data_IF_143677510241
#
_entry.id   IF_143677510241
#
_cell.length_a   1.000
_cell.length_b   1.000
_cell.length_c   1.000
_cell.angle_alpha   90.00
_cell.angle_beta   90.00
_cell.angle_gamma   90.00
#
_symmetry.space_group_name_H-M   'P 1'
#
loop_
_entity.id
_entity.type
_entity.pdbx_description
1 polymer ?
#
# COMPACT_ATOMS: atom_id res chain seq x y z
N UNK A 1 6.60 -8.18 -21.99
CA UNK A 1 5.65 -7.46 -21.75
C UNK A 1 5.68 -8.04 -19.75
N UNK A 2 5.80 -7.31 -18.92
CA UNK A 2 6.28 -7.36 -17.51
C UNK A 2 4.51 -7.60 -16.94
N UNK A 3 3.64 -8.65 -16.34
CA UNK A 3 2.85 -8.15 -15.66
C UNK A 3 2.80 -7.95 -14.58
N UNK A 4 1.52 -7.02 -13.81
CA UNK A 4 1.25 -6.08 -12.52
C UNK A 4 0.05 -6.22 -12.19
N UNK A 5 -0.01 -6.51 -10.83
CA UNK A 5 -1.66 -6.66 -10.46
C UNK A 5 -1.64 -5.06 -9.73
N UNK A 6 -2.76 -4.71 -10.04
CA UNK A 6 -3.45 -3.48 -9.59
C UNK A 6 -4.80 -3.81 -9.01
N UNK A 7 -4.19 -3.47 -7.44
CA UNK A 7 -5.92 -4.33 -6.58
C UNK A 7 -6.43 -3.58 -5.68
N UNK A 8 -7.96 -3.86 -5.66
CA UNK A 8 -8.47 -3.00 -5.04
C UNK A 8 -9.62 -3.70 -4.01
N UNK A 9 -9.36 -4.48 -2.61
CA UNK A 9 -10.02 -4.57 -1.45
C UNK A 9 -11.15 -4.18 -1.55
N UNK A 10 -12.42 -4.17 -1.14
CA UNK A 10 -13.68 -3.44 -0.87
C UNK A 10 -14.49 -4.32 -0.48
N UNK A 11 -15.46 -3.87 0.82
CA UNK A 11 -16.06 -4.30 1.58
C UNK A 11 -17.68 -3.15 1.69
N UNK A 12 -17.44 -2.03 0.80
CA UNK A 12 -18.06 -0.91 1.13
C UNK A 12 -18.49 -0.47 -0.54
N UNK A 13 -19.42 0.52 -0.87
CA UNK A 13 -19.56 1.24 -1.66
C UNK A 13 -18.47 2.11 -2.20
N UNK A 14 -17.47 1.63 -3.04
CA UNK A 14 -16.74 2.95 -3.78
C UNK A 14 -15.95 2.79 -5.26
N UNK A 15 -17.51 2.96 -6.10
CA UNK A 15 -17.84 2.95 -7.48
C UNK A 15 -16.78 4.04 -8.22
N UNK A 16 -16.74 5.36 -7.45
CA UNK A 16 -15.59 6.29 -7.93
C UNK A 16 -14.50 6.08 -7.93
N UNK A 17 -13.90 5.18 -6.66
CA UNK A 17 -12.45 4.64 -6.56
C UNK A 17 -12.04 3.72 -7.72
N UNK A 18 -13.02 2.59 -7.71
CA UNK A 18 -13.49 1.72 -9.08
C UNK A 18 -12.60 2.42 -10.53
N UNK A 19 -13.45 3.20 -11.18
CA UNK A 19 -13.22 4.47 -11.73
C UNK A 19 -11.88 5.27 -11.75
N UNK A 20 -11.30 5.66 -10.67
CA UNK A 20 -10.24 5.96 -11.04
C UNK A 20 -8.85 5.00 -10.79
N UNK A 21 -9.43 3.70 -10.14
CA UNK A 21 -8.67 2.78 -10.27
C UNK A 21 -7.95 2.45 -11.88
N UNK A 22 -9.18 2.08 -12.68
CA UNK A 22 -9.37 1.76 -13.76
C UNK A 22 -8.34 3.05 -14.65
N UNK A 23 -8.19 4.01 -14.62
CA UNK A 23 -7.37 5.43 -15.02
C UNK A 23 -6.05 5.26 -14.98
N UNK A 24 -5.87 4.91 -13.62
CA UNK A 24 -4.59 4.68 -13.25
C UNK A 24 -4.18 3.27 -13.43
N UNK A 25 -4.90 2.12 -14.00
CA UNK A 25 -4.55 1.28 -15.07
C UNK A 25 -3.97 1.58 -16.46
N UNK A 26 -4.79 2.48 -17.00
CA UNK A 26 -4.54 2.76 -18.19
C UNK A 26 -3.53 3.74 -18.43
N UNK A 27 -3.15 4.15 -17.10
CA UNK A 27 -1.88 5.35 -16.92
C UNK A 27 -0.43 4.33 -17.24
N UNK A 28 -1.09 3.38 -16.60
CA UNK A 28 0.31 2.55 -16.50
C UNK A 28 0.53 1.58 -17.85
N UNK A 29 -0.48 1.02 -18.49
CA UNK A 29 -0.40 0.36 -19.59
C UNK A 29 -0.22 0.91 -20.75
N UNK A 30 -0.51 2.82 -20.93
CA UNK A 30 0.20 3.95 -22.09
C UNK A 30 1.47 3.77 -21.51
N UNK A 31 2.02 4.20 -20.44
CA UNK A 31 3.44 4.70 -19.82
C UNK A 31 4.40 4.18 -19.73
N UNK A 32 4.32 2.45 -19.23
CA UNK A 32 5.25 1.41 -18.92
C UNK A 32 4.54 0.39 -19.73
N UNK A 33 5.76 -0.36 -20.34
CA UNK A 33 6.02 -1.62 -21.03
C UNK A 33 4.93 -2.71 -20.29
N UNK A 34 3.58 -2.69 -19.88
CA UNK A 34 3.73 -3.86 -18.47
C UNK A 34 1.91 -4.07 -18.90
N UNK A 35 1.69 -5.20 -18.60
CA UNK A 35 0.33 -6.00 -18.53
C UNK A 35 -0.32 -5.47 -17.24
N UNK A 36 -1.53 -4.90 -17.21
CA UNK A 36 -1.82 -4.53 -15.99
C UNK A 36 -3.04 -5.52 -15.55
N UNK A 37 -3.12 -6.36 -14.74
CA UNK A 37 -4.20 -7.20 -14.24
C UNK A 37 -5.09 -5.83 -12.92
N UNK A 38 -5.63 -5.73 -13.35
CA UNK A 38 -7.03 -5.03 -12.53
C UNK A 38 -7.50 -5.74 -11.27
N UNK A 39 -7.29 -6.35 -10.44
CA UNK A 39 -7.97 -7.35 -9.70
C UNK A 39 -8.77 -6.37 -8.43
N UNK A 40 -10.10 -6.30 -8.51
CA UNK A 40 -11.22 -5.55 -7.35
C UNK A 40 -11.70 -7.48 -6.42
N UNK A 41 -11.29 -6.93 -5.51
CA UNK A 41 -11.85 -8.21 -4.10
C UNK A 41 -12.65 -7.74 -3.22
N UNK A 42 -14.41 -8.02 -3.88
CA UNK A 42 -15.16 -7.58 -3.50
C UNK A 42 -16.27 -8.41 -2.35
N UNK A 43 -16.00 -7.90 -1.43
CA UNK A 43 -17.08 -8.53 -0.31
C UNK A 43 -18.19 -7.87 0.32
N UNK A 44 -18.64 -6.70 -0.55
CA UNK A 44 -19.86 -5.82 -0.60
C UNK A 44 -21.29 -6.79 -0.42
N UNK A 45 -22.13 -6.23 -0.57
CA UNK A 45 -23.76 -6.73 -0.32
C UNK A 45 -23.89 -6.33 -1.92
N UNK A 46 -25.00 -7.52 -2.34
CA UNK A 46 -25.26 -7.69 -3.66
C UNK A 46 -25.80 -6.84 -4.86
N UNK A 47 -26.24 -5.39 -3.87
CA UNK A 47 -26.56 -4.56 -4.84
C UNK A 47 -25.37 -3.69 -4.64
N UNK A 48 -24.25 -3.45 -3.72
CA UNK A 48 -23.63 -2.23 -4.52
C UNK A 48 -22.35 -3.72 -4.85
N UNK A 49 -22.28 -4.88 -4.79
CA UNK A 49 -21.42 -5.84 -5.99
C UNK A 49 -22.50 -5.11 -7.79
N UNK A 50 -23.40 -5.40 -7.39
CA UNK A 50 -23.77 -4.92 -9.02
C UNK A 50 -23.53 -3.31 -9.27
N UNK A 51 -23.22 -2.42 -8.80
CA UNK A 51 -22.51 -1.20 -8.87
C UNK A 51 -21.31 -1.07 -9.51
N UNK A 52 -20.95 -1.59 -8.46
CA UNK A 52 -19.06 -1.96 -8.86
C UNK A 52 -18.48 -2.76 -9.74
N UNK A 53 -19.52 -4.01 -10.30
CA UNK A 53 -19.59 -4.97 -11.68
C UNK A 53 -20.10 -3.94 -12.78
N UNK A 54 -21.09 -3.19 -12.69
CA UNK A 54 -21.12 -2.15 -13.68
C UNK A 54 -19.82 -1.16 -13.99
N UNK A 55 -19.44 -0.40 -12.93
CA UNK A 55 -18.29 0.07 -12.87
C UNK A 55 -17.02 -0.30 -13.72
N UNK A 56 -16.94 -1.40 -13.10
CA UNK A 56 -15.59 -2.03 -13.28
C UNK A 56 -15.61 -2.94 -15.35
N UNK A 57 -16.72 -2.86 -15.51
CA UNK A 57 -17.38 -3.20 -16.85
C UNK A 57 -16.68 -2.01 -18.42
N UNK A 58 -17.05 -0.76 -17.72
CA UNK A 58 -16.62 0.28 -18.21
C UNK A 58 -15.38 0.95 -18.34
N UNK A 59 -14.51 0.24 -17.97
CA UNK A 59 -12.72 -0.18 -18.21
C UNK A 59 -12.87 0.13 -20.04
N UNK A 60 -11.98 1.28 -20.55
CA UNK A 60 -11.90 1.37 -22.20
C UNK A 60 -10.85 0.30 -22.12
N UNK A 61 -11.58 -0.02 -23.68
CA UNK A 61 -10.72 -1.52 -23.83
C UNK A 61 -9.27 -1.04 -24.45
N UNK A 62 -8.84 -0.49 -23.62
CA UNK A 62 -7.02 -0.04 -23.66
C UNK A 62 -6.04 -1.53 -24.10
N UNK A 63 -5.67 -1.76 -24.82
CA UNK A 63 -4.72 -2.61 -24.65
C UNK A 63 -3.63 -2.95 -23.59
N UNK A 64 -3.78 -4.20 -23.17
CA UNK A 64 -2.59 -4.84 -21.86
C UNK A 64 -3.23 -4.32 -20.43
N UNK A 65 -4.76 -4.20 -20.85
CA UNK A 65 -5.23 -4.05 -19.32
C UNK A 65 -6.65 -4.94 -19.55
N UNK A 66 -6.52 -6.00 -17.89
CA UNK A 66 -7.22 -7.20 -17.77
C UNK A 66 -7.87 -7.18 -16.51
N UNK A 67 -9.07 -6.31 -16.27
CA UNK A 67 -9.75 -6.64 -14.97
C UNK A 67 -10.54 -7.65 -14.57
N UNK A 68 -10.49 -8.14 -13.69
CA UNK A 68 -10.89 -9.64 -12.61
C UNK A 68 -11.37 -8.56 -11.40
N UNK A 69 -12.86 -9.06 -11.37
CA UNK A 69 -14.09 -8.30 -9.77
C UNK A 69 -14.02 -9.72 -9.59
N UNK A 70 -14.04 -9.82 -8.33
CA UNK A 70 -14.24 -11.19 -7.91
C UNK A 70 -14.98 -11.33 -6.39
N UNK A 71 -16.36 -11.76 -6.50
CA UNK A 71 -17.35 -11.43 -5.29
C UNK A 71 -16.77 -12.83 -4.19
N UNK A 72 -17.29 -13.00 -2.80
CA UNK A 72 -16.48 -13.23 -1.79
C UNK A 72 -16.40 -15.10 -1.97
N UNK A 73 -17.23 -15.45 -2.96
CA UNK A 73 -17.65 -16.51 -3.36
C UNK A 73 -16.81 -17.28 -4.43
N UNK A 74 -15.82 -16.11 -5.37
CA UNK A 74 -15.30 -16.75 -6.30
C UNK A 74 -13.87 -16.47 -5.85
N UNK A 75 -13.83 -15.69 -4.65
CA UNK A 75 -12.71 -15.40 -3.94
C UNK A 75 -12.18 -17.39 -3.31
N UNK A 76 -13.52 -17.77 -2.54
CA UNK A 76 -13.55 -19.00 -1.83
C UNK A 76 -13.08 -19.90 -2.28
N UNK A 77 -14.08 -20.10 -3.35
CA UNK A 77 -13.62 -21.45 -4.69
C UNK A 77 -12.20 -21.68 -5.15
N UNK A 78 -11.73 -20.53 -5.47
CA UNK A 78 -10.13 -20.13 -5.39
C UNK A 78 -9.25 -19.94 -4.21
N UNK A 79 -9.64 -20.05 -3.46
CA UNK A 79 -8.76 -20.16 -2.25
C UNK A 79 -9.04 -21.73 -1.64
N UNK A 80 -9.66 -22.44 -1.88
CA UNK A 80 -9.60 -23.96 -1.88
C UNK A 80 -9.19 -24.59 -2.44
N UNK A 81 -9.34 -24.16 -4.41
CA UNK A 81 -8.63 -24.91 -5.24
C UNK A 81 -6.90 -24.82 -4.80
N UNK A 82 -6.73 -23.23 -4.53
CA UNK A 82 -5.15 -23.25 -4.11
C UNK A 82 -4.31 -24.35 -2.98
N UNK A 83 -5.30 -23.57 -1.60
CA UNK A 83 -5.08 -24.46 -0.48
C UNK A 83 -5.53 -26.48 -0.76
N UNK A 84 -5.78 -26.67 -1.48
CA UNK A 84 -5.98 -28.40 -1.84
C UNK A 84 -4.84 -28.33 -3.02
N UNK A 85 -4.57 -27.72 -3.70
CA UNK A 85 -3.17 -27.86 -4.69
C UNK A 85 -2.03 -27.51 -3.55
N UNK A 86 -1.91 -27.28 -2.87
CA UNK A 86 -0.84 -26.97 -2.07
C UNK A 86 -0.15 -28.15 -0.70
N UNK A 87 -1.50 -29.24 -0.80
CA UNK A 87 -1.47 -29.95 -0.07
C UNK A 87 -1.02 -29.48 1.13
N UNK A 88 -1.95 -28.89 1.66
CA UNK A 88 -1.75 -27.96 2.73
C UNK A 88 -2.95 -28.54 4.25
N UNK A 89 -2.04 -28.30 5.52
CA UNK A 89 -2.67 -28.90 6.38
C UNK A 89 -3.63 -28.15 7.42
N UNK A 90 -4.72 -28.50 7.85
CA UNK A 90 -5.73 -27.77 8.06
C UNK A 90 -6.52 -26.95 7.25
N UNK A 91 -6.61 -27.16 6.42
CA UNK A 91 -7.34 -26.56 4.88
C UNK A 91 -8.22 -25.41 5.56
N UNK A 92 -9.26 -25.93 6.07
CA UNK A 92 -10.56 -25.08 6.81
C UNK A 92 -9.81 -24.39 7.67
N UNK A 93 -8.82 -24.54 8.20
CA UNK A 93 -8.65 -23.23 9.47
C UNK A 93 -7.84 -22.07 8.33
N UNK A 94 -6.80 -22.77 6.93
CA UNK A 94 -6.40 -21.67 6.44
C UNK A 94 -7.34 -20.70 5.61
N UNK A 95 -8.33 -21.70 4.94
CA UNK A 95 -9.46 -21.04 4.68
C UNK A 95 -10.51 -19.74 5.33
N UNK A 96 -11.11 -20.00 6.45
CA UNK A 96 -10.84 -19.19 7.49
C UNK A 96 -9.93 -17.92 7.71
N UNK A 97 -8.73 -18.32 7.65
CA UNK A 97 -7.85 -17.21 7.86
C UNK A 97 -7.50 -16.32 6.58
N UNK A 98 -8.34 -16.86 5.44
CA UNK A 98 -8.04 -15.97 4.57
C UNK A 98 -9.34 -15.19 4.24
N UNK A 99 -10.43 -15.70 4.68
CA UNK A 99 -11.87 -15.30 4.31
C UNK A 99 -12.96 -15.02 5.85
N UNK A 100 -11.90 -14.29 6.79
CA UNK A 100 -12.92 -13.97 8.24
C UNK A 100 -14.40 -13.54 7.83
N UNK A 101 -14.84 -13.50 8.93
CA UNK A 101 -16.19 -12.97 8.75
C UNK A 101 -16.40 -11.32 9.45
N UNK A 102 -15.17 -10.64 9.85
CA UNK A 102 -14.39 -9.53 10.43
C UNK A 102 -13.69 -8.46 9.62
N UNK A 103 -13.83 -7.24 9.27
CA UNK A 103 -12.62 -6.83 8.44
C UNK A 103 -10.83 -6.99 8.60
N UNK A 104 -10.53 -7.62 7.86
CA UNK A 104 -9.01 -7.97 7.85
C UNK A 104 -8.22 -7.42 7.21
N UNK A 105 -7.16 -6.35 7.44
CA UNK A 105 -6.12 -5.68 6.16
C UNK A 105 -5.17 -7.24 6.19
N UNK A 106 -4.60 -7.81 6.65
CA UNK A 106 -4.07 -8.67 6.12
C UNK A 106 -4.60 -9.96 5.58
N UNK A 107 -5.64 -10.36 6.01
CA UNK A 107 -6.43 -11.49 4.95
C UNK A 107 -6.35 -11.13 3.58
N UNK A 108 -6.95 -9.95 3.41
CA UNK A 108 -7.73 -9.32 2.32
C UNK A 108 -6.09 -8.81 1.17
N UNK A 109 -4.61 -8.22 1.67
CA UNK A 109 -3.82 -8.47 0.91
C UNK A 109 -2.82 -10.06 1.01
N UNK A 110 -3.28 -10.76 1.56
CA UNK A 110 -3.19 -11.98 1.23
C UNK A 110 -3.71 -12.91 0.12
N UNK A 111 -4.97 -12.75 0.06
CA UNK A 111 -5.46 -12.82 -0.98
C UNK A 111 -5.46 -12.34 -2.21
N UNK A 112 -4.79 -10.88 -2.05
CA UNK A 112 -4.51 -10.09 -3.72
C UNK A 112 -3.52 -10.82 -3.98
N UNK A 113 -2.22 -11.38 -2.84
CA UNK A 113 -0.86 -12.04 -3.13
C UNK A 113 -1.04 -13.30 -3.86
N UNK A 114 -1.91 -13.76 -3.27
CA UNK A 114 -2.45 -15.46 -3.86
C UNK A 114 -2.69 -15.17 -5.54
N UNK A 115 -3.77 -14.91 -5.63
CA UNK A 115 -4.15 -14.59 -6.80
C UNK A 115 -3.46 -13.46 -7.80
N UNK A 116 -2.32 -12.12 -7.36
CA UNK A 116 -1.49 -11.88 -8.03
C UNK A 116 -0.62 -12.58 -8.66
N UNK A 117 0.23 -13.96 -7.91
CA UNK A 117 1.13 -14.99 -8.08
C UNK A 117 0.05 -15.80 -9.24
N UNK A 118 -0.98 -16.40 -9.39
CA UNK A 118 -1.26 -17.25 -10.06
C UNK A 118 -1.36 -16.76 -11.47
N UNK A 119 -1.50 -15.02 -11.56
CA UNK A 119 -1.62 -14.55 -12.39
C UNK A 119 -0.45 -14.11 -13.77
N UNK A 120 0.60 -14.46 -12.60
CA UNK A 120 1.77 -14.71 -13.45
C UNK A 120 2.26 -12.92 -12.75
N UNK A 121 1.67 -12.07 -11.64
CA UNK A 121 1.85 -10.78 -12.08
C UNK A 121 3.54 -10.54 -10.99
N UNK A 122 4.41 -10.01 -11.82
CA UNK A 122 6.04 -9.86 -10.73
C UNK A 122 5.85 -8.53 -9.73
N UNK A 123 4.39 -8.02 -9.28
CA UNK A 123 4.59 -6.84 -8.49
C UNK A 123 3.17 -6.99 -7.94
N UNK A 124 2.78 -6.30 -6.86
CA UNK A 124 1.39 -6.45 -6.06
C UNK A 124 1.42 -4.54 -6.58
N UNK A 125 0.12 -3.67 -6.37
CA UNK A 125 -0.10 -2.56 -6.08
C UNK A 125 -1.44 -2.69 -5.76
N UNK A 126 -1.69 -2.07 -4.03
CA UNK A 126 -2.86 -2.18 -3.68
C UNK A 126 -3.11 -0.58 -3.24
N UNK A 127 -4.23 -0.78 -3.46
CA UNK A 127 -5.09 0.82 -3.17
C UNK A 127 -6.01 0.53 -2.09
N UNK A 128 -6.20 1.29 -1.25
CA UNK A 128 -7.83 1.23 -0.41
C UNK A 128 -9.02 1.95 -0.92
N UNK A 129 -9.84 0.94 -0.57
CA UNK A 129 -11.40 1.85 -1.10
C UNK A 129 -11.87 3.03 -0.75
N UNK A 130 -11.71 3.90 0.56
CA UNK A 130 -11.63 4.94 0.88
C UNK A 130 -10.85 6.29 0.87
N UNK A 131 -10.03 6.12 -0.42
CA UNK A 131 -8.99 6.67 -0.53
C UNK A 131 -9.53 7.31 -2.21
N UNK A 132 -8.49 8.95 -2.50
CA UNK A 132 -8.91 9.32 -3.41
C UNK A 132 -7.18 10.15 -3.93
N UNK A 133 -7.32 10.27 -5.25
CA UNK A 133 -6.00 10.28 -5.83
C UNK A 133 -5.59 12.04 -5.98
N UNK A 134 -4.20 12.26 -5.68
CA UNK A 134 -4.18 14.06 -5.22
C UNK A 134 -4.41 14.65 -6.76
N UNK A 135 -4.61 15.70 -6.66
CA UNK A 135 -5.24 16.37 -7.98
C UNK A 135 -3.67 17.62 -8.14
N UNK A 136 -2.67 17.63 -9.57
CA UNK A 136 -1.80 18.73 -9.54
C UNK A 136 -1.96 19.16 -10.55
N UNK A 137 -2.80 20.46 -11.42
CA UNK A 137 -2.66 20.91 -12.31
C UNK A 137 -3.61 20.43 -13.13
N UNK A 138 -4.99 19.95 -12.36
CA UNK A 138 -6.20 19.57 -12.96
C UNK A 138 -6.20 18.01 -13.36
N UNK A 139 -5.04 17.29 -13.35
CA UNK A 139 -4.94 16.01 -13.49
C UNK A 139 -4.67 15.36 -12.16
N UNK A 140 -4.90 13.91 -12.17
CA UNK A 140 -4.49 12.69 -11.54
C UNK A 140 -3.60 12.31 -11.13
N UNK A 141 -2.80 12.85 -10.07
CA UNK A 141 -1.26 12.18 -9.48
C UNK A 141 -1.18 10.66 -9.30
N UNK A 142 -0.76 9.48 -10.19
CA UNK A 142 -0.92 8.31 -10.11
C UNK A 142 0.16 7.36 -9.40
N UNK A 143 -0.11 6.86 -8.06
CA UNK A 143 1.14 6.22 -7.33
C UNK A 143 1.86 5.63 -8.15
N UNK A 144 1.18 4.89 -9.32
CA UNK A 144 1.63 3.49 -10.08
C UNK A 144 3.12 3.97 -10.94
N UNK A 145 2.98 5.78 -10.96
CA UNK A 145 3.96 5.83 -12.19
C UNK A 145 5.43 5.98 -10.84
N UNK A 146 5.35 6.36 -9.80
CA UNK A 146 6.66 6.01 -8.55
C UNK A 146 6.89 5.00 -8.51
N UNK A 147 6.06 3.57 -8.17
CA UNK A 147 5.94 2.35 -8.26
C UNK A 147 6.63 2.14 -9.43
N UNK A 148 6.33 1.68 -10.42
CA UNK A 148 6.75 1.49 -11.93
C UNK A 148 8.00 2.16 -12.24
N UNK A 149 8.73 3.52 -11.72
CA UNK A 149 9.94 3.68 -12.38
C UNK A 149 11.20 3.15 -11.39
N UNK A 150 10.40 2.60 -9.85
CA UNK A 150 11.49 2.22 -8.96
C UNK A 150 11.30 0.65 -8.76
N UNK A 151 10.16 -0.28 -8.56
CA UNK A 151 10.22 -1.41 -7.92
C UNK A 151 10.98 -2.40 -9.13
N UNK A 152 11.28 -3.28 -8.23
CA UNK A 152 12.35 -4.36 -8.92
C UNK A 152 13.57 -4.14 -9.21
N UNK A 153 13.57 -2.55 -9.67
CA UNK A 153 14.96 -1.96 -9.61
C UNK A 153 16.12 -2.31 -8.81
N UNK A 154 17.35 -2.35 -8.76
CA UNK A 154 18.91 -1.77 -7.93
C UNK A 154 18.44 -0.43 -7.47
N UNK A 155 18.59 -0.56 -6.34
CA UNK A 155 18.70 0.80 -5.45
C UNK A 155 19.05 2.05 -6.54
N UNK A 156 20.90 1.56 -6.66
CA UNK A 156 21.32 2.77 -7.26
C UNK A 156 20.98 2.75 -8.61
N UNK A 157 19.72 1.91 -9.49
CA UNK A 157 19.50 2.86 -10.87
C UNK A 157 17.92 2.91 -10.33
N UNK A 158 17.70 2.81 -9.28
CA UNK A 158 16.20 3.71 -8.70
C UNK A 158 16.46 5.39 -8.46
N UNK A 159 17.88 5.48 -7.62
CA UNK A 159 18.38 6.82 -6.92
C UNK A 159 18.12 7.48 -8.43
N UNK A 160 18.03 7.55 -9.51
CA UNK A 160 17.95 8.76 -10.64
C UNK A 160 16.15 8.77 -10.50
N UNK A 161 15.48 8.52 -9.99
CA UNK A 161 14.27 8.50 -10.52
C UNK A 161 13.43 9.09 -8.90
N UNK A 162 14.28 9.23 -8.05
CA UNK A 162 13.95 10.35 -6.75
C UNK A 162 14.19 11.80 -6.64
N UNK A 163 13.65 12.03 -5.32
CA UNK A 163 13.87 13.48 -5.12
C UNK A 163 15.56 13.44 -4.31
N UNK A 164 14.73 12.33 -3.34
CA UNK A 164 16.19 12.64 -2.32
C UNK A 164 16.55 11.05 -2.08
N UNK A 165 17.48 10.52 -1.06
CA UNK A 165 18.06 9.44 -0.90
C UNK A 165 19.29 9.80 0.81
N UNK A 166 18.47 8.65 1.41
CA UNK A 166 18.69 8.60 3.01
C UNK A 166 19.33 7.05 2.49
N UNK A 167 19.03 6.21 1.75
CA UNK A 167 20.08 5.49 1.59
C UNK A 167 21.43 4.75 1.74
N UNK A 168 22.01 4.01 2.31
CA UNK A 168 23.21 3.77 2.72
C UNK A 168 24.19 2.95 1.49
N UNK A 169 25.47 3.44 0.95
CA UNK A 169 25.62 2.95 -0.10
C UNK A 169 26.08 1.04 -0.53
N UNK A 170 26.19 0.61 1.18
CA UNK A 170 26.02 -0.84 1.33
C UNK A 170 24.23 -1.80 0.87
N UNK A 171 23.65 -1.27 0.90
CA UNK A 171 22.42 -1.06 0.02
C UNK A 171 21.82 -0.95 -1.35
N UNK A 172 23.21 0.03 -2.02
CA UNK A 172 22.86 0.19 -3.35
C UNK A 172 22.33 -1.05 -4.31
N UNK A 173 22.79 -1.91 -3.92
CA UNK A 173 22.98 -3.28 -4.88
C UNK A 173 21.50 -4.23 -4.81
N UNK A 174 20.72 -3.82 -3.39
CA UNK A 174 19.67 -4.62 -3.15
C UNK A 174 18.63 -3.67 -3.90
N UNK A 175 17.78 -4.92 -4.28
CA UNK A 175 16.39 -4.79 -5.15
C UNK A 175 15.32 -3.81 -4.27
N UNK A 176 14.84 -2.60 -5.06
CA UNK A 176 13.62 -1.91 -4.06
C UNK A 176 12.41 -3.05 -3.90
N UNK A 177 11.96 -3.67 -3.21
CA UNK A 177 11.19 -4.11 -2.90
C UNK A 177 9.52 -4.00 -2.30
N UNK A 178 9.86 -2.80 -2.12
CA UNK A 178 8.52 -2.16 -1.47
C UNK A 178 8.71 -0.56 -2.02
N UNK A 179 7.24 0.54 -2.20
CA UNK A 179 7.03 1.24 -2.76
C UNK A 179 5.85 1.91 -1.76
N UNK A 180 5.72 2.88 -1.34
CA UNK A 180 4.57 3.24 -0.68
C UNK A 180 4.55 4.83 -0.80
N UNK A 181 3.34 5.23 -0.92
CA UNK A 181 3.23 6.55 -0.79
C UNK A 181 1.71 7.43 0.03
N UNK A 182 1.88 8.72 0.56
CA UNK A 182 0.91 8.66 0.85
C UNK A 182 0.18 9.96 0.85
N UNK A 183 -0.47 10.57 1.34
CA UNK A 183 -1.30 11.80 0.44
C UNK A 183 -1.80 12.91 1.46
N UNK A 184 -1.99 14.07 0.69
CA UNK A 184 -2.27 15.07 1.70
C UNK A 184 -3.84 14.83 1.97
N UNK A 185 -4.26 15.25 3.46
CA UNK A 185 -5.84 15.16 3.77
C UNK A 185 -5.56 14.45 5.37
N UNK A 186 -7.13 14.10 4.99
CA UNK A 186 -7.55 13.03 6.38
C UNK A 186 -6.75 12.20 6.89
N UNK A 187 -6.24 11.61 7.78
CA UNK A 187 -5.35 10.37 7.80
C UNK A 187 -6.40 9.54 7.69
N UNK A 188 -5.88 8.26 7.16
CA UNK A 188 -6.35 6.78 7.23
C UNK A 188 -6.65 6.06 8.55
N UNK A 189 -6.32 6.67 9.68
CA UNK A 189 -6.91 6.23 11.07
C UNK A 189 -6.86 7.47 11.87
N UNK A 190 -8.37 7.24 12.06
CA UNK A 190 -9.58 8.08 13.06
C UNK A 190 -8.42 8.36 14.25
N UNK A 191 -7.16 8.88 14.37
CA UNK A 191 -6.66 9.54 15.42
C UNK A 191 -6.54 10.97 15.78
N UNK A 192 -6.59 11.58 13.99
CA UNK A 192 -6.68 12.67 14.07
C UNK A 192 -7.95 13.05 15.17
N UNK A 193 -9.33 12.39 14.85
CA UNK A 193 -10.26 13.03 15.72
C UNK A 193 -9.78 13.27 17.37
N UNK A 194 -9.27 11.72 17.62
CA UNK A 194 -8.57 11.78 19.20
C UNK A 194 -7.10 12.72 19.56
N UNK A 195 -6.98 13.14 18.51
CA UNK A 195 -6.24 14.45 19.03
C UNK A 195 -6.74 15.71 19.11
N UNK A 196 -8.09 16.07 18.33
CA UNK A 196 -8.53 17.74 18.33
C UNK A 196 -9.65 17.26 19.45
N UNK A 197 -9.70 16.00 20.08
CA UNK A 197 -11.07 15.59 21.17
C UNK A 197 -10.20 16.01 23.03
N UNK A 198 -8.92 14.89 22.53
CA UNK A 198 -8.25 14.86 23.44
C UNK A 198 -6.60 14.99 23.14
N UNK A 199 -5.48 15.51 23.77
CA UNK A 199 -4.42 15.32 23.20
C UNK A 199 -3.63 14.57 24.25
N UNK A 200 -4.02 14.41 25.31
CA UNK A 200 -3.30 13.41 26.28
C UNK A 200 -3.68 11.78 25.94
N UNK A 201 -4.92 11.35 25.95
CA UNK A 201 -5.33 10.00 25.15
C UNK A 201 -4.74 9.69 23.81
N UNK A 202 -4.40 10.97 22.98
CA UNK A 202 -3.41 10.98 21.80
C UNK A 202 -2.13 10.41 22.27
N UNK A 203 -1.46 10.85 22.90
CA UNK A 203 -0.54 10.98 23.52
C UNK A 203 -0.06 9.52 24.17
N UNK A 204 -0.66 8.94 24.67
CA UNK A 204 -1.12 7.99 25.63
C UNK A 204 -0.99 6.81 24.71
N UNK A 205 -1.77 6.50 23.66
CA UNK A 205 -2.11 5.54 22.56
C UNK A 205 -1.56 5.89 21.63
N UNK A 206 -0.82 6.88 20.75
CA UNK A 206 0.60 6.79 20.25
C UNK A 206 1.80 6.12 20.90
N UNK A 207 1.98 6.76 21.82
CA UNK A 207 2.96 6.31 22.93
C UNK A 207 3.17 4.39 22.85
N UNK A 208 2.20 3.80 23.11
CA UNK A 208 2.05 2.37 22.86
C UNK A 208 3.38 1.95 21.96
N UNK A 209 3.17 2.51 20.80
CA UNK A 209 3.68 1.86 19.81
C UNK A 209 5.25 2.19 19.92
N UNK A 210 5.90 2.90 20.64
CA UNK A 210 7.14 3.02 21.14
C UNK A 210 7.44 1.97 22.11
N UNK A 211 8.88 1.43 21.82
CA UNK A 211 9.56 0.32 22.46
C UNK A 211 9.35 0.87 23.83
N UNK A 212 9.74 -0.16 24.83
CA UNK A 212 9.35 -0.15 26.19
C UNK A 212 10.25 0.65 27.25
N UNK A 213 11.47 0.52 26.62
CA UNK A 213 12.76 0.99 26.47
C UNK A 213 12.93 2.69 26.64
N UNK A 214 12.49 3.29 25.82
CA UNK A 214 12.40 4.43 25.11
C UNK A 214 12.34 5.29 26.19
N UNK A 215 12.95 6.60 26.37
CA UNK A 215 12.63 7.61 26.87
C UNK A 215 11.34 8.47 27.17
N UNK A 216 10.59 8.98 27.89
CA UNK A 216 9.55 9.97 27.72
C UNK A 216 9.72 11.20 26.48
N UNK A 217 11.38 11.46 26.80
CA UNK A 217 10.99 12.29 25.79
C UNK A 217 11.88 12.01 23.91
N UNK A 218 11.64 10.70 23.72
CA UNK A 218 11.81 10.44 22.74
C UNK A 218 10.41 9.83 22.27
N UNK A 219 9.78 9.48 23.07
CA UNK A 219 8.42 9.03 23.04
C UNK A 219 7.40 10.48 22.87
N UNK A 220 7.78 11.82 23.66
CA UNK A 220 7.32 12.55 22.76
C UNK A 220 7.28 12.98 21.28
N UNK A 221 8.68 13.16 21.05
CA UNK A 221 9.17 13.06 19.73
C UNK A 221 8.40 12.37 18.58
N UNK A 222 8.55 11.15 18.85
CA UNK A 222 7.26 9.99 18.09
C UNK A 222 5.80 10.84 18.27
N UNK A 223 5.59 11.10 19.35
CA UNK A 223 4.31 11.25 19.45
C UNK A 223 3.78 12.51 18.29
N UNK A 224 4.33 13.54 18.27
CA UNK A 224 5.02 14.39 17.55
C UNK A 224 5.07 14.27 16.17
N UNK A 225 6.15 13.62 15.78
CA UNK A 225 5.65 13.22 14.19
C UNK A 225 4.72 12.27 13.62
N UNK A 226 4.58 11.02 14.45
CA UNK A 226 3.58 9.88 14.40
C UNK A 226 1.90 10.48 13.76
N UNK A 227 1.36 10.18 12.51
CA UNK A 227 0.22 10.41 11.86
C UNK A 227 -0.05 11.94 12.08
N UNK A 228 1.06 12.51 11.65
CA UNK A 228 0.48 14.10 11.18
C UNK A 228 0.25 13.76 9.73
N UNK A 229 0.82 13.17 8.84
CA UNK A 229 0.45 12.60 7.28
C UNK A 229 1.36 14.25 7.02
N UNK A 230 0.94 14.61 5.56
CA UNK A 230 1.36 15.55 5.07
C UNK A 230 0.58 17.03 5.41
N UNK A 231 -0.35 16.65 6.50
CA UNK A 231 -0.88 17.99 6.91
C UNK A 231 -2.17 18.62 5.58
N UNK A 232 -2.45 19.74 5.47
CA UNK A 232 -3.46 20.43 4.63
C UNK A 232 -2.97 21.35 3.98
N UNK A 233 -1.32 21.80 3.95
CA UNK A 233 -0.95 21.98 2.58
C UNK A 233 -1.01 21.42 1.68
N UNK A 234 -0.87 22.86 0.70
CA UNK A 234 -1.52 22.42 -0.88
C UNK A 234 -0.88 21.39 -1.40
N UNK A 235 -1.22 20.55 -2.06
CA UNK A 235 -0.34 19.55 -2.60
C UNK A 235 0.23 20.26 -4.26
N UNK A 236 1.58 20.53 -3.65
CA UNK A 236 2.64 21.36 -4.87
C UNK A 236 3.53 20.18 -6.39
N UNK A 237 3.14 18.93 -5.45
CA UNK A 237 4.22 17.77 -6.28
C UNK A 237 4.84 17.00 -5.56
N UNK A 238 5.16 16.09 -5.71
CA UNK A 238 5.53 14.58 -5.51
C UNK A 238 7.07 15.03 -4.70
N UNK A 239 7.27 14.14 -3.75
CA UNK A 239 8.76 13.92 -3.39
C UNK A 239 8.94 12.83 -2.95
N UNK A 240 9.97 11.97 -3.75
CA UNK A 240 10.42 10.61 -3.62
C UNK A 240 11.64 10.54 -2.53
N UNK A 241 12.01 9.46 -1.47
CA UNK A 241 13.01 9.86 -0.72
C UNK A 241 13.13 8.25 -1.05
N UNK A 242 14.57 7.68 -1.23
CA UNK A 242 15.23 5.93 -1.53
C UNK A 242 15.71 6.08 0.17
N UNK A 243 15.04 5.10 0.64
CA UNK A 243 15.90 4.76 2.27
C UNK A 243 15.07 3.46 2.68
N UNK A 244 15.58 3.21 3.89
CA UNK A 244 15.12 1.79 4.74
C UNK A 244 13.43 2.63 5.39
N UNK A 245 12.79 1.71 5.25
CA UNK A 245 10.91 1.78 5.74
C UNK A 245 11.32 1.54 7.21
N UNK A 246 11.14 3.11 7.55
CA UNK A 246 10.98 2.76 8.95
C UNK A 246 9.30 2.60 8.77
N UNK A 247 8.77 1.43 9.71
CA UNK A 247 7.41 0.96 9.89
C UNK A 247 6.59 1.83 10.86
N UNK A 248 7.49 3.12 11.54
CA UNK A 248 6.88 4.02 12.32
C UNK A 248 6.29 5.21 11.93
N UNK A 249 6.92 5.41 10.01
CA UNK A 249 6.89 6.60 9.26
C UNK A 249 6.20 6.25 7.88
N UNK A 250 5.20 5.35 8.12
CA UNK A 250 4.88 4.81 6.69
C UNK A 250 2.88 5.34 6.53
N UNK A 251 2.61 6.50 6.16
CA UNK A 251 1.30 6.50 5.68
C UNK A 251 0.91 5.75 4.68
N UNK A 252 -0.25 5.06 4.50
CA UNK A 252 0.00 4.14 3.74
C UNK A 252 -1.92 4.01 3.05
N UNK A 253 -2.04 4.73 2.20
CA UNK A 253 -3.17 4.86 1.55
C UNK A 253 -2.69 3.70 0.28
N UNK A 254 -1.70 3.64 -0.13
CA UNK A 254 -1.19 2.81 -1.13
C UNK A 254 0.12 2.42 -0.46
N UNK A 255 0.11 0.60 -1.16
CA UNK A 255 1.61 0.50 -1.22
C UNK A 255 1.46 -0.55 -2.35
N UNK A 256 3.00 -0.75 -2.73
CA UNK A 256 3.33 -1.70 -3.95
C UNK A 256 4.43 -2.69 -3.34
N UNK A 257 4.44 -3.81 -3.79
CA UNK A 257 5.38 -5.47 -3.38
C UNK A 257 5.84 -5.63 -4.59
N UNK A 258 7.20 -6.03 -4.18
CA UNK A 258 7.95 -7.11 -5.45
C UNK A 258 8.87 -7.86 -4.90
N UNK A 259 8.41 -9.08 -5.70
CA UNK A 259 8.83 -10.57 -4.57
C UNK A 259 8.23 -10.71 -3.03
N UNK A 260 7.87 -9.74 -2.35
CA UNK A 260 7.70 -9.91 -1.15
C UNK A 260 6.06 -10.99 -0.92
N UNK A 261 5.28 -10.56 -1.48
CA UNK A 261 4.24 -11.25 -1.94
C UNK A 261 4.15 -12.51 -1.72
N UNK A 262 4.77 -13.33 -2.63
CA UNK A 262 5.09 -14.98 -2.61
C UNK A 262 5.88 -15.34 -1.23
N UNK A 263 6.88 -14.41 -0.10
CA UNK A 263 7.54 -14.80 0.52
C UNK A 263 6.95 -15.06 1.92
N UNK A 264 6.28 -13.57 2.32
CA UNK A 264 5.65 -13.14 3.91
C UNK A 264 3.87 -13.08 3.49
N UNK A 265 3.84 -14.11 4.06
CA UNK A 265 2.12 -13.64 4.14
C UNK A 265 2.03 -12.31 5.55
N UNK A 266 1.41 -11.81 5.20
CA UNK A 266 0.98 -10.26 6.04
C UNK A 266 0.35 -11.12 7.25
N UNK A 267 0.40 -10.63 8.38
CA UNK A 267 -0.12 -11.38 9.91
C UNK A 267 -1.39 -10.70 9.91
N UNK A 268 -2.27 -10.92 10.47
CA UNK A 268 -4.16 -11.09 11.01
C UNK A 268 -4.13 -9.66 11.88
N UNK A 269 -2.89 -9.31 12.95
CA UNK A 269 -2.22 -8.21 13.50
C UNK A 269 -0.51 -7.94 12.82
N UNK A 270 -1.02 -6.64 13.03
CA UNK A 270 0.71 -6.16 13.35
C UNK A 270 1.43 -6.18 14.38
N UNK A 271 2.02 -7.47 14.01
CA UNK A 271 3.70 -7.72 15.45
C UNK A 271 4.81 -7.32 14.77
N UNK A 272 5.17 -6.51 15.96
CA UNK A 272 6.20 -5.35 15.93
C UNK A 272 7.57 -5.87 15.36
N UNK A 273 7.68 -6.84 15.36
CA UNK A 273 8.77 -7.36 14.80
C UNK A 273 9.65 -8.15 13.43
N UNK A 274 8.23 -8.41 12.65
CA UNK A 274 8.64 -9.29 11.30
C UNK A 274 9.17 -8.23 10.17
N UNK A 275 9.39 -6.79 10.23
CA UNK A 275 9.71 -6.06 9.12
C UNK A 275 11.02 -6.05 8.85
N UNK A 276 11.92 -6.84 9.15
CA UNK A 276 13.30 -6.48 9.11
C UNK A 276 14.12 -7.41 7.77
N UNK A 277 13.55 -6.70 6.57
CA UNK A 277 13.74 -7.24 4.71
C UNK A 277 14.04 -6.13 4.34
N UNK A 278 15.29 -5.68 4.59
CA UNK A 278 15.66 -4.79 3.55
C UNK A 278 15.17 -4.06 1.82
N UNK A 279 15.80 -2.84 1.96
CA UNK A 279 15.67 -1.50 0.83
C UNK A 279 14.28 -1.00 0.59
N UNK A 280 13.27 0.05 0.82
CA UNK A 280 12.39 0.14 0.04
C UNK A 280 11.96 1.77 -0.11
N UNK A 281 11.41 2.48 -1.45
CA UNK A 281 11.47 3.73 -1.76
C UNK A 281 10.05 4.38 -0.92
N UNK A 282 10.18 5.75 -0.40
CA UNK A 282 9.28 6.33 0.14
C UNK A 282 9.12 7.64 -0.77
N UNK A 283 7.71 8.05 -0.66
CA UNK A 283 7.21 8.88 -1.21
C UNK A 283 6.25 9.89 -0.44
N UNK A 284 7.12 11.25 0.49
CA UNK A 284 6.41 12.12 1.45
C UNK A 284 6.72 13.72 0.94
N UNK A 285 5.94 14.28 0.97
CA UNK A 285 6.30 15.51 1.07
C UNK A 285 6.18 16.74 2.50
N UNK A 286 6.62 17.88 1.82
CA UNK A 286 7.82 18.57 2.52
C UNK A 286 8.15 18.33 4.04
N UNK A 287 9.65 18.07 4.38
CA UNK A 287 10.62 18.14 5.46
C UNK A 287 10.03 19.67 6.10
N UNK A 288 9.14 19.98 7.04
CA UNK A 288 9.22 21.42 8.30
C UNK A 288 10.96 21.36 8.36
N UNK A 289 12.03 22.52 7.84
CA UNK A 289 13.06 22.43 8.40
C UNK A 289 13.73 22.49 9.68
N UNK A 290 13.88 20.97 10.30
CA UNK A 290 14.42 20.77 11.79
C UNK A 290 16.37 20.58 11.33
N UNK A 291 16.92 22.01 11.22
CA UNK A 291 18.32 21.42 11.13
C UNK A 291 18.36 20.58 12.79
N UNK A 292 19.57 19.63 12.76
CA UNK A 292 20.81 19.63 13.47
C UNK A 292 21.51 18.50 13.34
N UNK A 293 22.72 19.09 12.86
CA UNK A 293 23.78 18.31 12.48
C UNK A 293 24.39 17.78 14.47
N UNK A 294 24.24 16.13 14.45
CA UNK A 294 25.51 15.78 15.76
C UNK A 294 26.69 15.77 15.42
N UNK A 295 27.64 16.99 15.99
CA UNK A 295 29.02 16.59 16.10
C UNK A 295 29.28 16.10 16.88
N UNK A 296 30.50 15.34 16.51
CA UNK A 296 31.31 14.25 17.60
C UNK A 296 31.61 14.70 18.89
N UNK A 297 31.61 13.80 19.72
CA UNK A 297 32.54 13.86 20.61
C UNK A 297 32.18 12.83 21.49
#
# INVERSE_FOLDING_TARGET
MRKICLTLPTNRACTAMIVALLQEAEYAARTFDVEVHVLILDSSGPATFAEHARAARTAPAAAGIVVHHLGEDEQRDFLREVIAAAGAVKQDLLLDLMLPDAVSYGACTNRAFLIAAALGCASVHRRDSDSDYQVLGGKPVYPVHHELMSLGKRAADAAAGVTGSDLAAEHADKPVVLVGSSFIGELSVDIGEMRDLDREVYHDVVSLWAPSEWSAEQKRELVDESFRGAGHDPFTGDRADLTLVDPMRVDMCNVSFHGVHERVPLPRRPTPSAATTSCCIWCTTPRCPGSFTTATS
#
